data_IF_877268269661
#
_entry.id   IF_877268269661
#
_cell.length_a   1.000
_cell.length_b   1.000
_cell.length_c   1.000
_cell.angle_alpha   90.00
_cell.angle_beta   90.00
_cell.angle_gamma   90.00
#
_symmetry.space_group_name_H-M   'P 1'
#
loop_
_entity.id
_entity.type
_entity.pdbx_description
1 polymer ?
#
# COMPACT_ATOMS: atom_id res chain seq x y z
N UNK A 1 8.54 -12.38 -0.83
CA UNK A 1 8.20 -12.77 1.20
C UNK A 1 8.86 -11.68 2.43
N UNK A 2 9.39 -10.86 1.48
CA UNK A 2 10.05 -9.57 3.05
C UNK A 2 8.83 -8.94 3.56
N UNK A 3 7.86 -8.19 2.70
CA UNK A 3 6.22 -7.15 3.60
C UNK A 3 5.27 -8.07 4.35
N UNK A 4 5.28 -9.44 3.33
CA UNK A 4 4.56 -10.28 4.49
C UNK A 4 5.10 -10.40 5.87
N UNK A 5 6.64 -10.61 6.25
CA UNK A 5 7.49 -11.04 7.55
C UNK A 5 7.25 -9.95 8.33
N UNK A 6 7.66 -8.65 7.11
CA UNK A 6 7.68 -6.98 8.10
C UNK A 6 6.50 -6.79 9.18
N UNK A 7 5.33 -6.94 8.01
CA UNK A 7 3.66 -6.72 8.76
C UNK A 7 3.59 -7.68 9.72
N UNK A 8 3.47 -8.71 9.80
CA UNK A 8 3.02 -9.94 10.61
C UNK A 8 4.06 -9.43 11.86
N UNK A 9 5.36 -9.20 11.62
CA UNK A 9 6.34 -8.60 12.79
C UNK A 9 5.73 -7.62 13.31
N UNK A 10 5.37 -6.51 13.12
CA UNK A 10 5.11 -4.82 13.36
C UNK A 10 3.72 -5.18 14.00
N UNK A 11 2.99 -6.45 13.35
CA UNK A 11 1.52 -6.39 13.94
C UNK A 11 1.38 -7.19 15.08
N UNK A 12 2.07 -8.19 15.14
CA UNK A 12 1.96 -9.38 15.97
C UNK A 12 3.15 -9.39 16.98
N UNK A 13 4.05 -8.22 17.21
CA UNK A 13 5.07 -7.79 18.47
C UNK A 13 5.01 -6.87 19.03
N UNK A 14 3.65 -5.97 18.82
CA UNK A 14 2.97 -4.79 19.39
C UNK A 14 2.36 -4.99 20.75
N UNK A 15 2.88 -4.92 21.94
CA UNK A 15 1.77 -4.91 22.86
C UNK A 15 1.01 -3.24 23.60
N UNK A 16 1.16 -2.88 22.21
CA UNK A 16 0.46 -1.47 22.04
C UNK A 16 -1.24 -1.59 21.03
N UNK A 17 -1.91 -0.83 21.87
CA UNK A 17 -3.71 -0.80 21.37
C UNK A 17 -3.07 -0.26 19.87
N UNK A 18 -2.40 0.18 19.29
CA UNK A 18 -2.12 0.83 17.90
C UNK A 18 -1.20 -0.24 17.72
N UNK A 19 -1.48 -0.27 16.06
CA UNK A 19 0.28 -1.25 15.18
C UNK A 19 1.33 0.04 14.91
N UNK A 20 0.67 1.39 14.40
CA UNK A 20 1.47 2.53 14.60
C UNK A 20 1.13 3.65 16.03
N UNK A 21 1.69 3.88 16.60
CA UNK A 21 1.16 4.78 17.86
C UNK A 21 1.79 5.97 17.22
N UNK A 22 1.12 7.34 17.90
CA UNK A 22 2.25 8.72 18.26
C UNK A 22 3.02 8.28 18.50
N UNK A 23 4.00 9.56 18.78
CA UNK A 23 4.88 9.71 19.87
C UNK A 23 4.49 9.84 21.02
N UNK A 24 3.31 10.25 21.60
CA UNK A 24 2.22 10.47 22.32
C UNK A 24 1.77 9.40 22.84
N UNK A 25 2.13 8.73 23.63
CA UNK A 25 2.12 6.76 24.32
C UNK A 25 0.65 6.92 24.15
N UNK A 26 0.17 5.98 23.82
CA UNK A 26 -1.28 5.64 24.15
C UNK A 26 -2.65 6.15 23.05
N UNK A 27 -1.81 6.63 22.17
CA UNK A 27 -2.57 7.58 20.81
C UNK A 27 -2.48 6.58 19.49
N UNK A 28 -3.30 6.64 18.77
CA UNK A 28 -2.97 6.24 17.48
C UNK A 28 -2.22 7.66 16.36
N UNK A 29 -1.55 7.11 15.73
CA UNK A 29 -0.69 7.96 14.41
C UNK A 29 -1.86 9.25 14.00
N UNK A 30 -1.50 10.49 13.98
CA UNK A 30 -2.72 11.57 13.52
C UNK A 30 -2.72 11.26 12.10
N UNK A 31 -3.80 11.39 11.47
CA UNK A 31 -4.17 11.71 10.02
C UNK A 31 -3.03 12.10 9.52
N UNK A 32 -2.90 13.26 9.86
CA UNK A 32 -2.16 14.65 9.00
C UNK A 32 -0.72 14.06 9.03
N UNK A 33 0.08 13.29 9.91
CA UNK A 33 1.41 13.28 10.54
C UNK A 33 1.89 12.51 8.78
N UNK A 34 1.59 11.67 8.46
CA UNK A 34 1.90 10.59 7.07
C UNK A 34 1.96 11.87 6.10
N UNK A 35 1.29 12.67 5.80
CA UNK A 35 1.57 13.71 4.58
C UNK A 35 2.33 14.16 5.27
N UNK A 36 2.79 14.85 6.13
CA UNK A 36 3.81 15.69 6.59
C UNK A 36 4.85 15.14 6.58
N UNK A 37 5.06 13.74 7.01
CA UNK A 37 6.72 12.96 6.83
C UNK A 37 6.88 12.97 5.56
N UNK A 38 5.35 12.60 4.55
CA UNK A 38 6.23 12.64 2.70
C UNK A 38 6.38 13.27 2.44
N UNK A 39 5.90 15.22 2.75
CA UNK A 39 5.96 15.93 2.42
C UNK A 39 7.77 16.73 2.64
N UNK A 40 8.11 16.27 3.85
CA UNK A 40 9.76 16.25 4.40
C UNK A 40 10.15 15.33 3.60
N UNK A 41 10.04 13.83 3.07
CA UNK A 41 11.13 12.94 2.94
C UNK A 41 11.06 13.72 1.01
N UNK A 42 10.33 13.62 0.53
CA UNK A 42 10.16 13.76 -0.63
C UNK A 42 10.25 15.13 -1.75
N UNK A 43 8.80 15.93 -0.80
CA UNK A 43 8.84 17.03 -1.88
C UNK A 43 9.82 18.34 -1.22
N UNK A 44 9.82 18.21 0.14
CA UNK A 44 10.85 19.38 0.44
C UNK A 44 11.99 19.01 0.18
N UNK A 45 12.28 17.83 -0.21
CA UNK A 45 13.83 17.63 -1.10
C UNK A 45 13.89 17.29 -2.74
N UNK A 46 13.17 17.68 -3.30
CA UNK A 46 12.88 17.95 -4.65
C UNK A 46 12.97 16.65 -5.70
N UNK A 47 12.61 15.47 -4.50
CA UNK A 47 12.65 14.00 -5.23
C UNK A 47 11.59 13.95 -5.92
N UNK A 48 10.21 14.06 -5.12
CA UNK A 48 8.77 14.22 -6.58
C UNK A 48 8.25 15.25 -5.64
N UNK A 49 7.75 15.89 -7.06
CA UNK A 49 6.46 16.95 -6.73
C UNK A 49 5.45 16.61 -6.68
N UNK A 50 5.06 17.38 -5.31
CA UNK A 50 2.97 17.59 -5.39
C UNK A 50 3.06 15.72 -4.77
N UNK A 51 3.99 15.13 -4.35
CA UNK A 51 3.43 13.49 -3.60
C UNK A 51 2.26 13.84 -2.43
N UNK A 52 1.42 12.71 -2.58
CA UNK A 52 0.48 12.62 -1.65
C UNK A 52 0.13 11.20 -0.91
N UNK A 53 -0.39 11.28 0.30
CA UNK A 53 -0.48 9.55 0.67
C UNK A 53 -1.69 9.46 -0.06
N UNK A 54 -2.51 9.57 -0.52
CA UNK A 54 -3.65 9.02 -2.25
C UNK A 54 -3.22 8.91 -3.00
N UNK A 55 -1.73 9.33 -3.53
CA UNK A 55 -0.96 8.57 -5.28
C UNK A 55 -0.32 7.13 -4.73
N UNK A 56 -0.24 7.13 -3.62
CA UNK A 56 -0.05 5.29 -3.08
C UNK A 56 -1.13 4.37 -3.09
N UNK A 57 -2.37 4.74 -2.93
CA UNK A 57 -3.96 3.74 -3.30
C UNK A 57 -3.91 4.27 -4.86
N UNK A 58 -3.69 4.98 -5.22
CA UNK A 58 -4.01 5.29 -7.37
C UNK A 58 -3.20 5.15 -7.44
N UNK A 59 -1.61 4.68 -6.98
CA UNK A 59 -0.88 3.51 -7.80
C UNK A 59 -1.05 2.15 -7.72
N UNK A 60 -1.32 1.72 -6.62
CA UNK A 60 -1.91 0.24 -6.07
C UNK A 60 -3.06 0.38 -7.13
N UNK A 61 -4.17 0.72 -7.21
CA UNK A 61 -5.27 0.71 -7.67
C UNK A 61 -4.61 0.53 -9.54
N UNK A 62 -3.95 1.33 -10.13
CA UNK A 62 -4.06 1.17 -11.78
C UNK A 62 -2.80 -0.22 -11.64
N UNK A 63 -2.17 -0.48 -10.62
CA UNK A 63 -1.27 -1.42 -10.91
C UNK A 63 -2.23 -2.91 -10.64
N UNK A 64 -3.28 -3.10 -10.08
CA UNK A 64 -3.65 -4.37 -9.61
C UNK A 64 -4.50 -3.84 -11.11
N UNK A 65 -5.12 -3.26 -11.80
CA UNK A 65 -5.85 -3.06 -13.16
C UNK A 65 -4.71 -3.82 -14.37
N UNK A 66 -3.37 -3.29 -14.13
CA UNK A 66 -2.68 -3.49 -15.08
C UNK A 66 -2.30 -5.41 -14.92
N UNK A 67 -2.84 -5.58 -13.82
CA UNK A 67 -2.39 -7.40 -13.65
C UNK A 67 -3.34 -7.62 -14.02
N UNK A 68 -4.70 -7.17 -14.57
CA UNK A 68 -5.93 -7.83 -15.05
C UNK A 68 -7.05 -7.95 -14.17
N UNK A 69 -6.90 -7.52 -12.84
CA UNK A 69 -8.23 -7.74 -11.85
C UNK A 69 -9.19 -6.83 -12.36
N UNK A 70 -10.40 -6.93 -11.60
CA UNK A 70 -11.82 -6.42 -12.25
C UNK A 70 -11.86 -5.07 -11.47
N UNK A 71 -12.44 -3.65 -11.84
CA UNK A 71 -13.03 -2.73 -11.01
C UNK A 71 -13.58 -3.30 -9.65
N UNK A 72 -13.85 -4.21 -9.33
CA UNK A 72 -15.24 -4.83 -8.49
C UNK A 72 -13.94 -5.14 -7.17
N UNK A 73 -13.12 -6.41 -7.79
CA UNK A 73 -11.98 -6.64 -6.88
C UNK A 73 -10.88 -5.34 -6.26
N UNK A 74 -10.60 -4.93 -7.28
CA UNK A 74 -9.96 -3.47 -6.73
C UNK A 74 -10.37 -2.36 -5.87
N UNK A 75 -12.30 -2.39 -6.04
CA UNK A 75 -12.69 -1.82 -5.53
C UNK A 75 -13.02 -2.12 -3.82
N UNK A 76 -13.05 -3.56 -4.09
CA UNK A 76 -13.33 -3.92 -2.38
C UNK A 76 -11.61 -4.01 -2.15
N UNK A 77 -10.74 -4.06 -2.67
CA UNK A 77 -9.31 -4.38 -1.84
C UNK A 77 -9.00 -2.38 -1.58
N UNK A 78 -9.43 -1.82 -2.27
CA UNK A 78 -9.73 -0.24 -1.56
C UNK A 78 -10.65 0.23 -0.85
N UNK A 79 -11.56 -1.21 -0.21
CA UNK A 79 -13.02 -0.48 0.52
C UNK A 79 -13.69 0.37 -0.06
N UNK A 80 -14.48 0.74 -1.26
CA UNK A 80 -15.27 1.25 -2.08
C UNK A 80 -16.64 0.65 -1.60
N UNK A 81 -17.56 1.60 -1.19
CA UNK A 81 -18.68 1.12 -0.88
C UNK A 81 -19.54 1.07 -2.21
N UNK A 82 -19.52 -0.15 -2.82
CA UNK A 82 -21.11 -0.29 -4.05
C UNK A 82 -22.35 0.57 -3.78
N UNK A 83 -22.23 1.55 -5.22
CA UNK A 83 -23.53 2.43 -4.71
C UNK A 83 -24.40 1.53 -6.15
N UNK A 84 -25.85 2.29 -5.22
CA UNK A 84 -26.68 1.94 -6.57
C UNK A 84 -27.65 0.43 -6.24
N UNK A 85 -28.20 -0.05 -7.18
CA UNK A 85 -29.10 -1.71 -7.18
C UNK A 85 -27.42 -2.80 -7.20
N UNK A 86 -26.67 -2.56 -7.79
CA UNK A 86 -25.53 -3.28 -7.41
C UNK A 86 -25.27 -3.93 -6.06
N UNK A 87 -25.23 -2.75 -5.23
CA UNK A 87 -24.79 -2.69 -3.88
C UNK A 87 -26.02 -4.25 -3.23
N UNK A 88 -27.43 -4.12 -3.59
CA UNK A 88 -28.46 -4.69 -2.98
C UNK A 88 -28.49 -5.89 -3.52
N UNK A 89 -27.79 -6.98 -4.67
CA UNK A 89 -27.45 -7.55 -5.55
C UNK A 89 -26.59 -8.31 -4.92
N UNK A 90 -24.98 -7.62 -5.29
CA UNK A 90 -23.48 -8.22 -4.76
C UNK A 90 -23.52 -8.08 -3.01
N UNK A 91 -23.74 -9.23 -2.34
CA UNK A 91 -23.53 -9.11 -1.40
C UNK A 91 -21.77 -10.12 -1.08
N UNK A 92 -21.27 -10.38 -1.81
CA UNK A 92 -19.86 -11.37 -2.02
C UNK A 92 -19.07 -10.83 -1.93
N UNK A 93 -18.25 -10.66 -0.46
CA UNK A 93 -16.80 -9.80 -0.14
C UNK A 93 -16.28 -10.06 -0.91
N UNK A 94 -15.29 -10.66 -1.70
CA UNK A 94 -14.35 -11.06 -2.63
C UNK A 94 -13.26 -11.45 -1.99
N UNK A 95 -13.48 -11.89 -0.77
CA UNK A 95 -12.34 -11.97 0.35
C UNK A 95 -11.13 -13.16 -0.23
N UNK A 96 -11.47 -14.05 -1.10
CA UNK A 96 -10.40 -14.97 -1.26
C UNK A 96 -9.67 -14.22 -3.07
N UNK A 97 -10.54 -13.41 -3.88
CA UNK A 97 -9.69 -12.43 -4.69
C UNK A 97 -9.17 -11.14 -4.02
N UNK A 98 -9.42 -10.62 -3.06
CA UNK A 98 -8.88 -9.59 -2.63
C UNK A 98 -7.47 -10.19 -1.97
N UNK A 99 -7.00 -11.07 -1.62
CA UNK A 99 -5.89 -11.99 -0.74
C UNK A 99 -4.78 -11.99 -2.01
N UNK A 100 -5.35 -12.68 -3.15
CA UNK A 100 -5.14 -12.85 -4.37
C UNK A 100 -4.46 -11.95 -5.41
N UNK A 101 -5.12 -10.57 -4.92
CA UNK A 101 -4.59 -9.79 -5.59
C UNK A 101 -3.63 -9.06 -4.95
N UNK A 102 -3.76 -8.99 -3.73
CA UNK A 102 -2.55 -8.53 -2.70
C UNK A 102 -1.14 -9.05 -2.73
N UNK A 103 -1.44 -10.30 -2.82
CA UNK A 103 -0.49 -11.10 -2.88
C UNK A 103 0.34 -10.85 -4.28
N UNK A 104 -0.37 -10.71 -5.51
CA UNK A 104 0.28 -10.68 -7.01
C UNK A 104 0.74 -9.08 -6.93
N UNK A 105 0.15 -8.01 -6.25
CA UNK A 105 0.76 -6.99 -6.24
C UNK A 105 1.92 -7.20 -5.28
N UNK A 106 2.25 -7.86 -4.49
CA UNK A 106 3.58 -7.96 -3.41
C UNK A 106 4.41 -8.58 -4.68
N UNK A 107 4.12 -9.50 -4.98
CA UNK A 107 4.94 -10.35 -5.77
C UNK A 107 5.42 -9.30 -7.08
N UNK A 108 4.37 -8.46 -8.01
CA UNK A 108 5.02 -7.34 -8.71
C UNK A 108 6.08 -6.39 -8.18
N UNK A 109 5.78 -5.91 -6.86
CA UNK A 109 6.49 -4.73 -6.50
C UNK A 109 7.63 -5.94 -5.61
N UNK A 110 7.75 -6.27 -5.15
CA UNK A 110 9.54 -7.14 -4.79
C UNK A 110 10.22 -7.40 -6.02
N UNK A 111 9.82 -7.99 -7.49
CA UNK A 111 10.31 -8.30 -8.72
C UNK A 111 10.67 -6.62 -9.48
N UNK A 112 9.67 -5.29 -9.06
CA UNK A 112 10.29 -4.39 -9.77
C UNK A 112 11.36 -3.46 -8.35
N UNK A 113 11.56 -3.79 -7.59
CA UNK A 113 12.46 -3.67 -6.49
C UNK A 113 13.81 -3.75 -6.96
N UNK A 114 13.60 -5.32 -6.75
CA UNK A 114 15.04 -5.87 -6.79
C UNK A 114 15.47 -5.71 -7.97
N UNK A 115 14.93 -5.74 -9.32
CA UNK A 115 15.22 -5.26 -10.62
C UNK A 115 16.09 -3.90 -10.99
N UNK A 116 15.36 -3.22 -9.75
CA UNK A 116 16.11 -1.78 -9.45
C UNK A 116 17.65 -1.81 -8.73
N UNK A 117 17.59 -2.79 -7.10
CA UNK A 117 19.09 -2.85 -7.35
C UNK A 117 19.51 -3.30 -7.76
N UNK A 118 19.40 -4.06 -8.54
CA UNK A 118 20.25 -4.64 -9.59
C UNK A 118 21.16 -4.00 -10.50
N UNK A 119 19.98 -3.25 -11.19
CA UNK A 119 20.70 -1.97 -12.09
C UNK A 119 21.58 -1.11 -11.25
N UNK A 120 21.39 -0.68 -10.17
CA UNK A 120 22.27 0.20 -8.85
C UNK A 120 23.41 -0.42 -8.75
N UNK A 121 23.37 -1.59 -8.42
CA UNK A 121 24.86 -2.24 -8.24
C UNK A 121 26.19 -2.57 -9.30
N UNK A 122 25.41 -2.22 -10.53
CA UNK A 122 25.86 -2.11 -11.92
C UNK A 122 26.35 -1.09 -12.04
N UNK A 123 26.40 0.07 -11.29
CA UNK A 123 27.11 1.15 -12.02
C UNK A 123 28.37 1.74 -11.36
N UNK A 124 28.10 0.86 -9.72
CA UNK A 124 29.07 1.51 -8.99
C UNK A 124 30.24 0.71 -8.77
N UNK A 125 31.20 0.03 -10.20
CA UNK A 125 32.20 -0.52 -10.93
C UNK A 125 32.55 0.03 -11.63
N UNK A 126 33.02 1.54 -11.98
CA UNK A 126 34.25 2.26 -12.15
C UNK A 126 34.85 3.22 -11.93
#
# INVERSE_FOLDING_TARGET
MACRLVALELIGQGKNEYVIESPKKGQPVNTTSLAHALNRCFVGNGIIENFRPHDLRRTAATGLARLGYSNEVIGRVLNHTLNGVTAIYNRYQYDDQIQEALEKWTELLENETLAQQKQMGESDTY
#
